data_IF_286231483018
#
_entry.id   IF_286231483018
#
_cell.length_a   1.000
_cell.length_b   1.000
_cell.length_c   1.000
_cell.angle_alpha   90.00
_cell.angle_beta   90.00
_cell.angle_gamma   90.00
#
_symmetry.space_group_name_H-M   'P 1'
#
loop_
_entity.id
_entity.type
_entity.pdbx_description
1 polymer ?
#
# COMPACT_ATOMS: atom_id res chain seq x y z
N UNK A 1 -9.60 18.53 4.94
CA UNK A 1 -9.43 17.18 4.96
C UNK A 1 -8.76 16.47 4.21
N UNK A 2 -7.56 15.98 4.50
CA UNK A 2 -6.81 15.17 3.34
C UNK A 2 -6.92 13.73 2.79
N UNK A 3 -7.67 13.50 1.88
CA UNK A 3 -8.68 12.01 2.19
C UNK A 3 -7.79 10.59 0.98
N UNK A 4 -6.76 11.29 0.68
CA UNK A 4 -6.05 10.40 0.56
C UNK A 4 -3.99 10.64 0.87
N UNK A 5 -3.56 9.34 0.92
CA UNK A 5 -2.29 9.76 1.25
C UNK A 5 -1.36 9.16 -0.03
N UNK A 6 -0.09 9.09 -0.46
CA UNK A 6 0.65 8.29 -1.46
C UNK A 6 1.74 7.37 -1.27
N UNK A 7 1.57 5.71 -1.37
CA UNK A 7 2.59 5.27 -0.98
C UNK A 7 3.75 5.34 -1.31
N UNK A 8 5.01 4.98 -0.98
CA UNK A 8 6.23 5.02 -0.78
C UNK A 8 6.08 3.54 -1.84
N UNK A 9 7.21 2.71 -2.42
CA UNK A 9 7.27 1.16 -2.73
C UNK A 9 7.70 0.84 -1.24
N UNK A 10 8.69 1.66 0.23
CA UNK A 10 8.55 0.82 0.91
C UNK A 10 7.93 0.92 1.89
N UNK A 11 6.67 2.00 2.06
CA UNK A 11 5.88 1.95 3.13
C UNK A 11 4.90 0.61 3.34
N UNK A 12 4.73 -0.27 2.49
CA UNK A 12 3.67 -1.38 2.79
C UNK A 12 4.60 -2.38 3.35
N UNK A 13 5.90 -2.37 2.71
CA UNK A 13 6.46 -3.40 2.93
C UNK A 13 7.28 -3.16 4.16
N UNK A 14 7.68 -2.24 5.04
CA UNK A 14 7.56 -2.28 6.51
C UNK A 14 6.99 -2.04 7.51
N UNK A 15 4.90 -2.50 7.04
CA UNK A 15 4.02 -2.29 7.93
C UNK A 15 3.57 -3.71 7.64
N UNK A 16 3.61 -4.72 6.72
CA UNK A 16 2.62 -5.96 6.40
C UNK A 16 2.85 -6.74 7.04
N UNK A 17 4.10 -6.94 7.59
CA UNK A 17 4.42 -7.85 9.04
C UNK A 17 4.53 -7.71 10.28
N UNK A 18 4.32 -6.42 10.80
CA UNK A 18 4.03 -5.86 11.78
C UNK A 18 3.03 -6.23 12.49
N UNK A 19 2.62 -6.98 13.73
CA UNK A 19 1.71 -7.24 14.62
C UNK A 19 0.57 -6.40 14.34
N UNK A 20 -0.93 -7.32 14.49
CA UNK A 20 -1.99 -6.61 14.24
C UNK A 20 -2.27 -5.63 15.34
N UNK A 21 -1.99 -5.11 16.38
CA UNK A 21 -2.33 -4.36 16.91
C UNK A 21 -1.43 -2.83 16.62
N UNK A 22 -0.25 -3.32 16.41
CA UNK A 22 0.61 -1.98 15.59
C UNK A 22 0.60 -1.81 14.63
N UNK A 23 -0.19 -2.44 13.68
CA UNK A 23 -1.32 -1.92 12.36
C UNK A 23 -2.19 -1.34 12.45
N UNK A 24 -3.29 -1.94 13.61
CA UNK A 24 -4.43 -0.90 14.07
C UNK A 24 -3.69 0.33 14.69
N UNK A 25 -3.08 0.64 15.37
CA UNK A 25 -2.26 1.68 16.00
C UNK A 25 -1.52 2.45 14.75
N UNK A 26 -0.82 2.16 13.53
CA UNK A 26 -0.49 2.56 12.61
C UNK A 26 -1.90 3.45 11.74
N UNK A 27 -3.13 2.47 11.63
CA UNK A 27 -3.62 3.13 10.85
C UNK A 27 -4.84 4.48 11.41
N UNK A 28 -5.02 4.21 12.95
CA UNK A 28 -5.20 5.05 13.76
C UNK A 28 -5.09 6.55 13.63
N UNK A 29 -3.21 6.57 13.45
CA UNK A 29 -2.25 7.78 13.67
C UNK A 29 -2.31 7.92 12.03
N UNK A 30 -3.12 7.53 11.09
CA UNK A 30 -2.46 7.72 10.08
C UNK A 30 -4.14 8.40 9.56
N UNK A 31 -5.78 8.29 9.92
CA UNK A 31 -6.58 8.62 10.31
C UNK A 31 -6.68 10.00 10.55
N UNK A 32 -5.65 10.21 12.25
CA UNK A 32 -5.75 11.61 12.95
C UNK A 32 -4.70 12.62 12.16
N UNK A 33 -4.22 12.25 11.09
CA UNK A 33 -3.15 12.91 10.49
C UNK A 33 -3.49 13.40 9.07
N UNK A 34 -4.68 12.72 8.93
CA UNK A 34 -5.70 12.67 7.51
C UNK A 34 -6.89 13.96 7.61
N UNK A 35 -7.43 13.68 9.15
CA UNK A 35 -8.68 14.43 9.48
C UNK A 35 -7.43 16.00 9.81
N UNK A 36 -6.64 15.73 10.17
CA UNK A 36 -5.95 17.26 10.60
C UNK A 36 -4.32 17.32 10.42
N UNK A 37 -3.96 17.41 9.66
CA UNK A 37 -2.45 17.18 9.66
C UNK A 37 -1.89 18.25 10.33
N UNK A 38 -1.78 19.25 10.18
CA UNK A 38 -1.96 20.71 11.68
C UNK A 38 -2.12 20.70 13.51
N UNK A 39 -2.80 19.35 13.61
CA UNK A 39 -2.93 18.84 14.61
C UNK A 39 -1.50 18.72 15.19
N UNK A 40 -0.98 19.50 16.90
CA UNK A 40 0.28 19.32 17.36
C UNK A 40 0.04 18.74 18.46
N UNK A 41 -1.18 17.96 18.72
CA UNK A 41 -0.98 16.65 19.51
C UNK A 41 -0.60 15.31 18.83
N UNK A 42 -0.99 15.28 17.77
CA UNK A 42 0.32 14.68 16.68
C UNK A 42 1.37 14.06 17.00
N UNK A 43 2.04 15.24 17.38
CA UNK A 43 3.42 15.04 17.92
C UNK A 43 4.25 15.15 16.86
N UNK A 44 4.68 14.97 15.90
CA UNK A 44 4.65 15.22 14.50
C UNK A 44 6.18 16.22 14.61
N UNK A 45 7.20 15.47 14.25
CA UNK A 45 8.63 16.35 14.21
C UNK A 45 9.29 16.08 13.00
N UNK A 46 10.13 17.14 12.54
CA UNK A 46 11.48 16.42 11.80
C UNK A 46 11.98 16.28 11.95
N UNK A 47 12.62 15.20 11.10
CA UNK A 47 13.85 14.38 11.29
C UNK A 47 14.82 15.08 11.14
N UNK A 48 16.10 15.01 12.01
CA UNK A 48 17.34 15.90 12.11
C UNK A 48 18.02 15.43 10.60
N UNK A 49 18.76 16.65 9.48
CA UNK A 49 19.60 15.95 8.71
C UNK A 49 18.93 15.13 7.48
N UNK A 50 17.44 15.38 7.77
CA UNK A 50 17.04 14.31 6.37
C UNK A 50 16.15 15.30 5.73
N UNK A 51 16.68 16.40 5.64
CA UNK A 51 15.46 17.71 4.72
C UNK A 51 14.40 17.56 5.07
N UNK A 52 13.43 17.16 4.45
CA UNK A 52 12.16 17.55 4.48
C UNK A 52 11.01 16.01 5.04
N UNK A 53 11.69 15.23 5.81
CA UNK A 53 11.05 13.93 6.44
C UNK A 53 10.80 14.66 7.60
N UNK A 54 9.27 13.97 7.80
CA UNK A 54 8.72 14.23 9.08
C UNK A 54 8.22 12.78 9.84
N UNK A 55 8.72 12.69 10.84
CA UNK A 55 8.23 11.49 12.23
C UNK A 55 7.00 11.52 13.00
N UNK A 56 5.86 11.07 12.27
CA UNK A 56 4.93 10.45 13.46
C UNK A 56 4.44 9.45 14.57
N UNK A 57 5.14 10.17 15.52
CA UNK A 57 4.94 8.73 16.89
C UNK A 57 3.75 7.68 16.66
N UNK A 58 3.92 6.37 16.50
CA UNK A 58 2.93 5.62 16.69
C UNK A 58 2.67 4.85 18.28
N UNK A 59 3.83 4.53 18.86
CA UNK A 59 4.01 4.23 20.32
C UNK A 59 5.58 4.65 20.42
N UNK A 60 6.32 4.11 21.89
CA UNK A 60 7.35 4.27 22.08
C UNK A 60 8.71 3.44 20.82
N UNK A 61 8.24 2.72 20.41
CA UNK A 61 9.50 1.95 19.36
C UNK A 61 8.93 2.60 17.82
N UNK A 62 7.69 2.52 17.37
CA UNK A 62 7.28 2.93 16.07
C UNK A 62 6.97 4.54 15.86
N UNK A 63 7.55 4.84 14.15
CA UNK A 63 7.15 6.06 13.93
C UNK A 63 6.86 5.54 12.00
N UNK A 64 5.77 6.50 12.38
CA UNK A 64 5.65 6.80 10.58
C UNK A 64 6.28 7.66 10.12
N UNK A 65 7.18 7.65 8.99
CA UNK A 65 7.83 8.60 8.38
C UNK A 65 7.37 8.76 6.95
N UNK A 66 7.18 10.13 6.90
CA UNK A 66 6.73 10.80 5.56
C UNK A 66 7.43 12.33 5.32
N UNK A 67 7.13 12.41 3.81
CA UNK A 67 7.20 13.88 3.77
C UNK A 67 5.75 14.45 3.51
N UNK A 68 5.98 15.57 3.45
CA UNK A 68 4.59 17.09 2.71
C UNK A 68 5.39 17.61 1.51
N UNK A 69 4.21 17.19 1.19
CA UNK A 69 4.42 18.25 -0.66
C UNK A 69 3.33 19.20 -0.59
N UNK A 70 2.82 20.10 -1.76
CA UNK A 70 2.05 21.23 -1.64
C UNK A 70 0.55 20.32 -1.81
N UNK A 71 0.54 19.19 -2.51
CA UNK A 71 -0.49 18.35 -2.87
C UNK A 71 -0.89 17.20 -2.34
N UNK A 72 0.04 16.82 -1.23
CA UNK A 72 0.10 15.02 -1.13
C UNK A 72 1.34 15.31 -0.04
N UNK A 73 0.15 14.12 1.01
CA UNK A 73 1.31 13.45 2.19
C UNK A 73 1.71 11.98 1.05
N UNK A 74 3.15 11.61 1.47
CA UNK A 74 4.16 10.63 1.15
C UNK A 74 4.06 9.45 2.46
N UNK A 75 3.58 8.59 2.06
CA UNK A 75 4.03 7.50 3.73
C UNK A 75 5.23 7.36 2.73
N UNK A 76 6.37 6.56 3.57
CA UNK A 76 7.47 6.40 3.36
C UNK A 76 7.83 5.03 3.66
N UNK A 77 7.81 5.20 5.08
CA UNK A 77 8.11 3.89 5.97
C UNK A 77 7.68 3.51 7.24
N UNK A 78 7.69 2.69 8.23
CA UNK A 78 7.03 2.27 9.19
C UNK A 78 8.36 1.71 10.13
N UNK A 79 9.05 2.53 10.61
CA UNK A 79 10.87 2.03 11.23
C UNK A 79 10.47 2.03 12.91
N UNK A 80 10.90 1.12 14.18
CA UNK A 80 10.71 0.71 15.02
C UNK A 80 12.45 1.34 15.23
N UNK A 81 13.10 1.30 14.67
CA UNK A 81 14.49 1.99 14.97
C UNK A 81 15.47 2.84 13.48
N UNK A 82 15.65 4.04 14.20
CA UNK A 82 16.05 4.65 12.75
C UNK A 82 17.15 3.67 11.64
N UNK A 83 16.25 3.14 10.34
CA UNK A 83 17.22 2.69 9.93
C UNK A 83 17.43 3.32 8.44
N UNK A 84 18.65 3.28 7.59
CA UNK A 84 19.30 3.77 6.86
C UNK A 84 18.32 3.25 5.24
N UNK A 85 17.12 3.40 5.47
CA UNK A 85 16.39 2.61 3.78
C UNK A 85 16.55 4.07 2.91
N UNK A 86 17.29 3.18 1.63
CA UNK A 86 16.96 4.58 0.76
C UNK A 86 16.20 4.83 0.74
N UNK A 87 15.76 6.00 0.53
CA UNK A 87 14.58 7.35 0.22
C UNK A 87 14.24 7.41 -0.91
N UNK A 88 14.31 6.20 -2.08
CA UNK A 88 13.51 6.55 -3.61
C UNK A 88 12.08 6.18 -3.50
N UNK A 89 10.70 7.04 -3.34
CA UNK A 89 9.83 6.96 -3.36
C UNK A 89 9.29 6.88 -4.69
N UNK A 90 9.49 6.31 -5.61
CA UNK A 90 9.47 6.12 -7.24
C UNK A 90 7.83 5.27 -7.36
N UNK A 91 6.92 5.13 -6.59
CA UNK A 91 5.67 4.58 -6.37
C UNK A 91 5.01 5.13 -5.78
N UNK A 92 3.88 5.62 -6.61
CA UNK A 92 2.24 6.44 -6.29
C UNK A 92 1.36 5.82 -6.29
N UNK A 93 0.82 5.52 -5.17
CA UNK A 93 -0.40 5.05 -4.90
C UNK A 93 -1.13 5.75 -4.54
N UNK A 94 -2.12 6.12 -4.83
CA UNK A 94 -2.74 6.91 -4.18
C UNK A 94 -3.60 6.25 -3.28
N UNK A 95 -3.95 6.20 -1.82
CA UNK A 95 -4.73 5.36 -0.65
C UNK A 95 -4.96 5.81 0.16
N UNK A 96 -6.15 6.16 -0.18
CA UNK A 96 -7.26 6.65 1.00
C UNK A 96 -7.38 6.05 2.46
N UNK A 97 -7.20 6.35 3.71
CA UNK A 97 -7.14 5.97 4.79
C UNK A 97 -8.12 4.54 4.53
N UNK A 98 -9.47 4.83 4.46
CA UNK A 98 -9.93 3.69 4.58
C UNK A 98 -9.29 2.20 3.80
N UNK A 99 -9.07 2.57 2.38
CA UNK A 99 -8.01 1.46 2.03
C UNK A 99 -6.98 0.91 2.77
N UNK A 100 -6.37 1.29 3.06
CA UNK A 100 -5.19 1.29 4.37
C UNK A 100 -5.76 0.38 5.62
N UNK A 101 -6.77 1.09 6.13
CA UNK A 101 -7.49 0.08 7.20
C UNK A 101 -7.86 -1.61 6.43
N UNK A 102 -8.12 -1.54 5.51
CA UNK A 102 -9.43 -2.75 4.89
C UNK A 102 -7.84 -3.52 4.76
N UNK A 103 -7.19 -3.58 4.29
CA UNK A 103 -5.62 -4.34 3.66
C UNK A 103 -4.96 -4.00 4.81
N UNK A 104 -4.68 -3.62 6.13
CA UNK A 104 -3.63 -3.66 6.92
C UNK A 104 -4.21 -4.46 8.54
N UNK A 105 -5.61 -4.09 8.47
CA UNK A 105 -6.58 -4.72 9.67
C UNK A 105 -7.76 -5.23 9.45
N UNK A 106 -8.49 -5.42 8.23
CA UNK A 106 -9.37 -6.55 7.68
C UNK A 106 -8.74 -7.88 7.36
N UNK A 107 -7.45 -8.10 6.79
CA UNK A 107 -6.61 -8.84 6.46
C UNK A 107 -7.19 -9.64 5.13
N UNK A 108 -8.25 -9.39 4.48
CA UNK A 108 -8.54 -10.43 3.53
C UNK A 108 -7.87 -10.38 2.17
N UNK A 109 -7.11 -9.09 1.93
CA UNK A 109 -6.52 -9.44 0.85
C UNK A 109 -4.94 -9.25 0.95
N UNK A 110 -4.47 -9.10 2.24
CA UNK A 110 -3.26 -8.62 2.89
C UNK A 110 -2.23 -9.51 2.44
N UNK A 111 -2.69 -11.03 2.17
CA UNK A 111 -1.58 -12.12 2.14
C UNK A 111 -1.55 -11.77 0.44
N UNK A 112 -2.18 -11.09 -0.36
CA UNK A 112 -2.07 -11.38 -1.63
C UNK A 112 -1.10 -9.98 -1.56
N UNK A 113 -1.16 -8.90 -0.84
CA UNK A 113 -0.18 -8.12 -1.15
C UNK A 113 1.28 -8.48 -0.29
N UNK A 114 1.18 -9.26 0.57
CA UNK A 114 2.09 -9.52 1.08
C UNK A 114 3.48 -10.70 -0.42
N UNK A 115 2.38 -11.62 -0.80
CA UNK A 115 3.11 -12.78 -2.14
C UNK A 115 3.36 -11.53 -3.40
N UNK A 116 3.03 -10.71 -3.69
CA UNK A 116 3.08 -9.67 -4.92
C UNK A 116 4.51 -8.64 -4.78
N UNK A 117 4.74 -8.59 -3.00
CA UNK A 117 5.60 -7.81 -2.36
C UNK A 117 6.85 -8.43 -2.40
N UNK A 118 7.18 -9.90 -2.72
CA UNK A 118 8.34 -10.80 -2.71
C UNK A 118 8.43 -10.96 -3.78
N UNK A 119 8.03 -10.49 -4.55
CA UNK A 119 8.10 -10.93 -5.87
C UNK A 119 9.63 -10.10 -6.01
N UNK A 120 10.60 -10.62 -7.19
CA UNK A 120 11.91 -9.96 -7.79
C UNK A 120 11.73 -8.52 -8.47
N UNK A 121 12.22 -7.88 -8.24
CA UNK A 121 12.60 -6.54 -9.19
C UNK A 121 12.43 -6.70 -10.54
N UNK A 122 13.11 -7.89 -10.77
CA UNK A 122 13.18 -7.94 -12.11
C UNK A 122 12.08 -8.71 -12.99
N UNK A 123 11.48 -8.95 -12.15
CA UNK A 123 10.05 -10.01 -12.38
C UNK A 123 9.09 -8.04 -12.67
N UNK A 124 8.72 -8.50 -14.51
CA UNK A 124 7.78 -7.01 -14.26
C UNK A 124 6.35 -7.73 -14.39
N UNK A 125 6.29 -9.18 -14.94
CA UNK A 125 4.88 -9.59 -15.43
C UNK A 125 4.54 -11.14 -14.73
N UNK A 126 3.53 -11.31 -14.24
CA UNK A 126 3.11 -12.35 -13.43
C UNK A 126 1.54 -12.67 -14.30
N UNK A 127 1.76 -14.20 -14.51
CA UNK A 127 0.11 -15.05 -14.76
C UNK A 127 -0.02 -15.84 -13.50
N UNK A 128 -1.22 -15.56 -13.18
CA UNK A 128 -2.37 -16.77 -11.86
C UNK A 128 -3.18 -16.97 -12.71
N UNK A 129 -3.12 -18.52 -12.34
CA UNK A 129 -5.18 -18.99 -11.97
C UNK A 129 -5.63 -18.53 -10.80
N UNK A 130 -6.60 -18.33 -11.22
CA UNK A 130 -7.24 -17.81 -9.88
C UNK A 130 -8.13 -18.79 -8.97
N UNK A 131 -7.62 -20.01 -8.69
CA UNK A 131 -7.08 -20.85 -7.57
C UNK A 131 -5.93 -20.74 -7.16
N UNK A 132 -4.78 -20.20 -7.53
CA UNK A 132 -3.60 -19.92 -7.12
C UNK A 132 -3.70 -18.74 -6.00
N UNK A 133 -4.52 -17.71 -6.37
CA UNK A 133 -4.80 -16.70 -6.00
C UNK A 133 -5.56 -16.87 -4.71
N UNK A 134 -6.30 -18.63 -4.96
CA UNK A 134 -7.28 -18.11 -3.36
C UNK A 134 -6.28 -19.19 -2.73
N UNK A 135 -5.23 -19.56 -2.62
CA UNK A 135 -4.38 -20.56 -2.01
C UNK A 135 -3.56 -19.48 -1.51
N UNK A 136 -2.87 -18.28 -2.05
CA UNK A 136 -2.27 -17.41 -1.48
C UNK A 136 -3.11 -16.75 -0.41
N UNK A 137 -4.47 -16.72 -1.00
CA UNK A 137 -5.28 -15.64 0.10
C UNK A 137 -5.33 -16.44 1.48
N UNK A 138 -5.58 -17.58 1.09
CA UNK A 138 -5.80 -18.73 2.19
C UNK A 138 -7.71 -18.40 2.08
N UNK A 139 -8.15 -18.35 1.01
CA UNK A 139 -9.75 -18.39 1.35
C UNK A 139 -10.03 -18.26 -0.54
N UNK A 140 -11.36 -18.67 -0.16
CA UNK A 140 -12.41 -18.45 -1.71
C UNK A 140 -12.27 -16.78 -2.32
N UNK A 141 -12.17 -16.93 -3.25
CA UNK A 141 -12.72 -15.63 -3.82
C UNK A 141 -13.97 -15.36 -4.26
N UNK A 142 -14.33 -14.33 -3.92
CA UNK A 142 -16.04 -14.36 -4.14
C UNK A 142 -16.69 -14.52 -5.84
N UNK A 143 -17.61 -15.31 -5.77
CA UNK A 143 -18.25 -15.88 -7.44
C UNK A 143 -17.99 -14.31 -8.19
N UNK A 144 -18.25 -13.60 -8.30
CA UNK A 144 -17.97 -12.07 -8.89
C UNK A 144 -16.62 -12.26 -9.49
N UNK A 145 -14.97 -12.85 -8.72
CA UNK A 145 -14.03 -12.77 -9.46
C UNK A 145 -14.24 -13.96 -10.45
N UNK A 146 -14.92 -14.61 -10.97
CA UNK A 146 -14.56 -15.50 -12.01
C UNK A 146 -16.02 -14.97 -13.08
N UNK A 147 -16.69 -14.52 -12.37
CA UNK A 147 -18.35 -14.30 -13.35
C UNK A 147 -17.60 -12.79 -14.12
N UNK A 148 -17.03 -12.04 -13.54
CA UNK A 148 -17.27 -10.55 -14.00
C UNK A 148 -15.62 -9.67 -14.34
N UNK A 149 -15.38 -9.37 -15.58
CA UNK A 149 -13.55 -9.23 -15.55
C UNK A 149 -13.33 -7.79 -14.65
N UNK A 150 -14.38 -6.99 -14.67
CA UNK A 150 -14.62 -5.84 -14.04
C UNK A 150 -14.29 -6.17 -12.42
N UNK A 151 -13.99 -7.26 -11.86
CA UNK A 151 -14.04 -7.40 -10.15
C UNK A 151 -12.41 -7.31 -10.18
N UNK A 152 -11.72 -7.25 -11.54
CA UNK A 152 -9.99 -7.07 -11.27
C UNK A 152 -9.72 -6.21 -11.51
N UNK A 153 -10.67 -5.11 -12.07
CA UNK A 153 -10.32 -3.54 -12.86
C UNK A 153 -9.56 -3.04 -11.50
N UNK A 154 -8.72 -2.38 -11.52
CA UNK A 154 -7.59 -1.14 -10.94
C UNK A 154 -8.09 -0.41 -10.23
N UNK A 155 -9.30 -0.09 -9.44
CA UNK A 155 -9.99 0.85 -9.00
C UNK A 155 -8.91 1.75 -7.83
N UNK A 156 -8.57 2.91 -8.47
CA UNK A 156 -7.92 3.81 -7.18
C UNK A 156 -8.72 4.40 -5.93
N UNK A 157 -10.41 4.39 -6.22
CA UNK A 157 -11.19 4.86 -4.87
C UNK A 157 -12.32 3.59 -4.83
N UNK A 158 -12.91 3.57 -3.62
CA UNK A 158 -13.90 3.47 -3.45
C UNK A 158 -13.94 2.11 -2.38
N UNK A 159 -15.14 1.08 -2.42
CA UNK A 159 -15.27 0.19 -1.56
C UNK A 159 -14.40 -1.17 -1.94
N UNK A 160 -13.86 -1.23 -2.49
CA UNK A 160 -13.01 -2.57 -3.57
C UNK A 160 -11.59 -3.16 -3.08
N UNK A 161 -11.60 -3.47 -1.57
CA UNK A 161 -10.19 -3.77 -0.84
C UNK A 161 -9.45 -4.80 -1.42
N UNK A 162 -9.86 -5.65 -2.76
CA UNK A 162 -8.91 -6.56 -3.41
C UNK A 162 -7.93 -5.35 -4.10
N UNK A 163 -8.72 -4.53 -5.07
CA UNK A 163 -7.71 -3.68 -6.09
C UNK A 163 -6.83 -3.56 -5.11
N UNK A 164 -7.32 -2.71 -3.89
CA UNK A 164 -6.06 -1.89 -3.49
C UNK A 164 -4.70 -2.76 -2.80
N UNK A 165 -5.17 -3.98 -2.86
CA UNK A 165 -4.18 -5.07 -2.21
C UNK A 165 -3.05 -5.25 -3.60
N UNK A 166 -3.36 -5.30 -4.60
CA UNK A 166 -1.98 -5.09 -5.60
C UNK A 166 -1.16 -3.99 -5.95
N UNK A 167 -2.48 -3.10 -6.12
CA UNK A 167 -2.14 -1.62 -6.48
C UNK A 167 -1.30 -1.12 -5.19
N UNK A 168 -1.20 -1.47 -4.24
CA UNK A 168 -0.59 -1.02 -3.03
C UNK A 168 1.15 -1.63 -3.01
N UNK A 169 0.88 -2.94 -3.33
CA UNK A 169 2.12 -4.04 -3.57
C UNK A 169 2.84 -3.44 -4.94
N UNK A 170 2.41 -2.14 -5.90
CA UNK A 170 3.05 -2.28 -7.53
C UNK A 170 2.73 -2.97 -8.64
N UNK A 171 1.72 -3.38 -8.12
CA UNK A 171 1.02 -4.21 -9.31
C UNK A 171 -0.12 -3.84 -10.00
N UNK A 172 -0.57 -3.85 -11.40
CA UNK A 172 -1.60 -3.42 -11.93
C UNK A 172 -2.06 -4.98 -12.50
N UNK A 173 -3.53 -5.21 -12.53
CA UNK A 173 -4.21 -6.31 -13.70
C UNK A 173 -3.67 -5.60 -14.90
N UNK A 174 -3.56 -6.26 -16.09
CA UNK A 174 -3.09 -5.92 -17.33
C UNK A 174 -4.22 -6.71 -17.79
N UNK A 175 -4.54 -7.90 -17.29
CA UNK A 175 -5.10 -8.91 -18.11
C UNK A 175 -6.52 -9.94 -17.52
N UNK A 176 -7.41 -10.12 -18.18
CA UNK A 176 -7.80 -10.83 -17.35
C UNK A 176 -9.29 -11.84 -18.23
N UNK A 177 -8.76 -13.33 -18.07
CA UNK A 177 -9.53 -14.69 -19.11
C UNK A 177 -10.04 -15.09 -18.03
N UNK A 178 -11.35 -14.84 -18.01
CA UNK A 178 -12.61 -16.10 -16.96
C UNK A 178 -12.80 -16.83 -17.38
N UNK A 179 -12.34 -17.50 -18.80
CA UNK A 179 -13.10 -18.55 -19.64
C UNK A 179 -11.53 -20.01 -18.98
N UNK A 180 -10.59 -18.93 -19.27
CA UNK A 180 -9.45 -19.78 -18.88
C UNK A 180 -8.99 -19.98 -17.61
N UNK A 181 -9.60 -19.25 -16.40
CA UNK A 181 -9.17 -18.83 -14.82
C UNK A 181 -8.15 -18.24 -15.05
N UNK A 182 -7.63 -17.45 -15.91
CA UNK A 182 -6.17 -16.62 -15.68
C UNK A 182 -6.13 -14.90 -15.72
N UNK A 183 -5.40 -14.23 -14.58
CA UNK A 183 -4.97 -13.21 -14.68
C UNK A 183 -3.58 -13.02 -14.74
N UNK A 184 -3.30 -11.99 -14.97
CA UNK A 184 -2.11 -11.40 -16.06
C UNK A 184 -1.95 -10.05 -14.49
N UNK A 185 -0.78 -9.96 -13.89
CA UNK A 185 -0.62 -8.82 -13.30
C UNK A 185 0.96 -8.37 -13.91
N UNK A 186 0.93 -6.15 -14.27
CA UNK A 186 2.21 -6.04 -14.61
C UNK A 186 2.60 -5.06 -13.65
N UNK A 187 3.97 -5.25 -13.18
CA UNK A 187 4.38 -4.14 -11.98
C UNK A 187 4.40 -2.68 -12.71
N UNK A 188 4.27 -1.80 -11.95
CA UNK A 188 3.94 -0.47 -12.06
C UNK A 188 5.47 0.15 -12.37
N UNK A 189 6.14 -0.44 -13.70
CA UNK A 189 7.75 0.77 -14.09
C UNK A 189 6.90 1.55 -14.01
N UNK A 190 7.77 3.20 -13.29
CA UNK A 190 7.86 4.19 -13.03
C UNK A 190 9.33 4.63 -13.40
N UNK A 191 9.68 4.99 -15.06
CA UNK A 191 10.82 5.23 -14.85
C UNK A 191 10.93 6.60 -14.28
N UNK A 192 11.92 7.15 -13.64
CA UNK A 192 12.25 8.65 -13.72
C UNK A 192 12.55 9.27 -14.44
N UNK A 193 11.23 9.93 -14.84
CA UNK A 193 11.01 11.32 -16.39
C UNK A 193 10.59 10.62 -17.29
N UNK A 194 9.60 9.86 -17.32
CA UNK A 194 8.80 10.19 -19.01
C UNK A 194 7.90 11.11 -18.91
N UNK A 195 8.01 12.13 -19.72
CA UNK A 195 7.10 12.98 -19.87
C UNK A 195 6.60 12.49 -21.40
N UNK A 196 5.38 12.51 -21.83
CA UNK A 196 4.06 12.05 -22.29
C UNK A 196 2.85 12.40 -22.53
#
# INVERSE_FOLDING_TARGET
MMKDFILADRFLQSCIDLPEDLRRKIVSRLRALARDPRNRRLGVARVEGSGSILSLPVDEDYRIFFRREKQATILLSVAGLVSNFGMNADLIVIAPVDALEKLLVEEKYLLLAKHLLTVPAATTDLQFRIAEIEEVVRAHLPPEARRFPNWWANQKTGKRSQAFAWMAAGWLVSEIDVDADLVKFSRQNLEPGGEG
#
